data_IF_386738012481
#
_entry.id   IF_386738012481
#
_cell.length_a   1.000
_cell.length_b   1.000
_cell.length_c   1.000
_cell.angle_alpha   90.00
_cell.angle_beta   90.00
_cell.angle_gamma   90.00
#
_symmetry.space_group_name_H-M   'P 1'
#
loop_
_entity.id
_entity.type
_entity.pdbx_description
1 polymer ?
#
# COMPACT_ATOMS: atom_id res chain seq x y z
N UNK A 1 11.61 14.00 -8.52
CA UNK A 1 10.48 13.57 -9.41
C UNK A 1 9.44 12.68 -8.67
N UNK A 2 8.75 12.94 -7.59
CA UNK A 2 7.80 12.13 -6.82
C UNK A 2 7.55 11.28 -7.77
N UNK A 3 6.84 9.93 -7.59
CA UNK A 3 6.67 9.36 -8.87
C UNK A 3 4.72 9.10 -8.24
N UNK A 4 3.89 10.31 -8.56
CA UNK A 4 2.65 9.96 -8.54
C UNK A 4 2.00 9.13 -8.66
N UNK A 5 2.04 7.98 -9.32
CA UNK A 5 1.74 6.42 -8.99
C UNK A 5 2.13 5.77 -8.04
N UNK A 6 2.81 6.39 -6.94
CA UNK A 6 3.54 4.89 -6.15
C UNK A 6 3.09 5.57 -4.91
N UNK A 7 2.72 5.01 -3.75
CA UNK A 7 2.35 5.29 -2.96
C UNK A 7 3.21 3.93 -1.72
N UNK A 8 3.36 4.63 -0.86
CA UNK A 8 4.46 3.91 0.18
C UNK A 8 3.39 3.83 1.51
N UNK A 9 2.82 3.06 1.91
CA UNK A 9 2.05 2.57 2.63
C UNK A 9 2.38 1.88 3.95
N UNK A 10 3.07 2.60 5.62
CA UNK A 10 3.63 2.14 6.76
C UNK A 10 2.97 0.78 7.09
N UNK A 11 3.74 -0.65 7.12
CA UNK A 11 3.21 -1.50 7.49
C UNK A 11 3.86 -2.15 8.96
N UNK A 12 4.65 -2.02 9.05
CA UNK A 12 5.20 -1.74 10.48
C UNK A 12 6.44 -1.06 11.21
N UNK A 13 6.30 -0.72 12.42
CA UNK A 13 7.83 0.26 12.71
C UNK A 13 8.45 -0.84 13.33
N UNK A 14 9.62 -1.59 12.86
CA UNK A 14 10.55 -3.22 13.49
C UNK A 14 11.01 -2.57 14.79
N UNK A 15 11.08 -2.62 15.59
CA UNK A 15 11.81 -2.59 17.00
C UNK A 15 11.16 -2.13 18.44
N UNK A 16 11.41 -3.11 19.29
CA UNK A 16 11.65 -2.92 20.62
C UNK A 16 12.61 -2.09 21.10
N UNK A 17 13.65 -3.02 20.80
CA UNK A 17 15.25 -2.71 20.95
C UNK A 17 16.29 -2.62 20.58
N UNK A 18 16.03 -2.39 19.13
CA UNK A 18 16.82 -2.26 17.97
C UNK A 18 16.50 -1.58 16.83
N UNK A 19 16.61 0.00 16.18
CA UNK A 19 16.22 0.74 15.84
C UNK A 19 16.79 -0.26 13.61
N UNK A 20 16.02 -1.03 13.95
CA UNK A 20 16.01 -2.16 13.21
C UNK A 20 15.60 -2.02 11.71
N UNK A 21 14.67 -1.46 11.47
CA UNK A 21 13.93 -1.44 9.82
C UNK A 21 12.80 -0.46 10.04
N UNK A 22 12.21 0.00 9.13
CA UNK A 22 10.42 0.10 8.64
C UNK A 22 10.16 -1.04 7.71
N UNK A 23 8.75 -1.66 7.46
CA UNK A 23 8.42 -2.51 6.68
C UNK A 23 7.22 -1.77 5.69
N UNK A 24 7.33 -1.07 4.94
CA UNK A 24 6.05 -0.72 3.33
C UNK A 24 5.83 -1.73 2.97
N UNK A 25 4.36 -1.63 2.51
CA UNK A 25 3.97 -2.17 1.22
C UNK A 25 3.83 -0.54 0.29
N UNK A 26 4.43 -0.92 -0.95
CA UNK A 26 5.05 -0.06 -1.96
C UNK A 26 3.86 -0.53 -3.04
N UNK A 27 2.44 0.55 -3.30
CA UNK A 27 1.63 0.28 -3.69
C UNK A 27 2.14 1.15 -5.33
N UNK A 28 1.83 0.37 -6.64
CA UNK A 28 1.87 1.58 -7.91
C UNK A 28 0.46 1.02 -8.77
N UNK A 29 0.02 2.11 -9.33
CA UNK A 29 -0.78 2.02 -10.30
C UNK A 29 -0.42 2.36 -11.68
N UNK A 30 -0.72 1.64 -12.31
CA UNK A 30 -0.12 1.78 -13.77
C UNK A 30 -0.74 2.94 -14.79
N UNK A 31 0.16 3.64 -15.17
CA UNK A 31 -0.50 4.94 -15.98
C UNK A 31 -0.92 4.49 -17.37
N UNK A 32 -0.42 3.62 -17.96
CA UNK A 32 -0.58 3.36 -19.26
C UNK A 32 -1.31 2.21 -19.63
N UNK A 33 -1.62 1.75 -18.60
CA UNK A 33 -2.77 0.05 -18.23
C UNK A 33 -3.27 -0.01 -17.39
N UNK A 34 -4.62 -0.66 -17.39
CA UNK A 34 -5.07 -0.82 -16.19
C UNK A 34 -4.28 -1.43 -15.54
N UNK A 35 -4.89 -2.18 -14.09
CA UNK A 35 -3.82 -2.57 -12.82
C UNK A 35 -2.44 -1.86 -12.27
N UNK A 36 -2.53 -3.02 -11.15
CA UNK A 36 -1.29 -1.79 -9.70
C UNK A 36 -1.04 -3.68 -9.61
N UNK A 37 0.29 -2.86 -8.91
CA UNK A 37 1.32 -4.06 -8.31
C UNK A 37 1.56 -3.40 -6.87
N UNK A 38 2.12 -4.69 -5.87
CA UNK A 38 2.44 -4.14 -4.57
C UNK A 38 3.68 -4.90 -4.76
N UNK A 39 4.45 -4.45 -3.48
CA UNK A 39 5.61 -5.48 -2.93
C UNK A 39 6.13 -4.43 -1.69
N UNK A 40 6.72 -5.70 -0.67
CA UNK A 40 7.08 -5.13 0.51
C UNK A 40 8.61 -4.74 0.21
N UNK A 41 8.91 -3.64 1.16
CA UNK A 41 9.80 -3.16 0.96
C UNK A 41 10.40 -2.57 2.17
N UNK A 42 11.49 -3.59 2.98
CA UNK A 42 12.27 -2.97 4.22
C UNK A 42 12.89 -2.19 4.35
N UNK A 43 13.22 -1.04 4.91
CA UNK A 43 13.62 0.12 5.28
C UNK A 43 14.72 -0.12 6.70
N UNK A 44 15.82 -0.01 6.28
CA UNK A 44 16.86 -0.11 7.59
C UNK A 44 16.97 0.61 7.56
N UNK A 45 17.65 1.12 8.75
CA UNK A 45 18.52 2.63 9.34
C UNK A 45 19.83 2.66 8.97
N UNK A 46 20.49 1.72 8.40
CA UNK A 46 21.29 1.72 7.65
C UNK A 46 21.47 2.46 5.98
N UNK A 47 20.53 2.68 5.88
CA UNK A 47 20.11 3.27 4.22
C UNK A 47 19.98 2.13 3.81
N UNK A 48 20.08 0.58 3.40
CA UNK A 48 20.03 -0.43 3.02
C UNK A 48 18.62 -0.28 2.86
N UNK A 49 18.13 -1.02 1.75
CA UNK A 49 16.57 -1.62 1.43
C UNK A 49 16.36 -2.83 0.50
N UNK A 50 15.78 -3.31 1.64
CA UNK A 50 15.55 -4.63 0.89
C UNK A 50 13.83 -4.83 0.02
N UNK A 51 13.94 -5.25 -1.43
CA UNK A 51 12.35 -5.65 -2.02
C UNK A 51 12.19 -6.96 -2.04
N UNK A 52 11.08 -7.30 -1.60
CA UNK A 52 10.34 -8.44 -2.16
C UNK A 52 9.96 -8.77 -2.89
N UNK A 53 9.52 -9.90 -3.39
CA UNK A 53 8.49 -10.21 -4.57
C UNK A 53 7.39 -8.67 -4.95
N UNK A 54 7.55 -8.87 -6.57
CA UNK A 54 6.18 -7.73 -7.01
C UNK A 54 5.11 -8.97 -7.02
N UNK A 55 4.02 -8.75 -6.50
CA UNK A 55 2.72 -8.87 -6.79
C UNK A 55 1.90 -8.07 -7.65
N UNK A 56 0.86 -8.69 -8.95
CA UNK A 56 0.07 -7.71 -9.62
C UNK A 56 -1.53 -8.04 -9.49
N UNK A 57 -1.71 -7.18 -9.66
CA UNK A 57 -3.68 -7.47 -9.77
C UNK A 57 -3.93 -6.74 -10.86
N UNK A 58 -5.32 -6.90 -11.36
CA UNK A 58 -6.13 -6.07 -12.34
C UNK A 58 -6.62 -4.61 -11.67
N UNK A 59 -7.02 -4.84 -10.85
CA UNK A 59 -7.95 -4.31 -10.16
C UNK A 59 -7.68 -3.41 -9.03
N UNK A 60 -8.17 -2.77 -8.52
CA UNK A 60 -7.89 -1.50 -7.26
C UNK A 60 -8.52 -2.92 -5.72
N UNK A 61 -9.83 -3.50 -5.66
CA UNK A 61 -10.38 -3.71 -4.76
C UNK A 61 -9.29 -5.37 -4.47
N UNK A 62 -8.91 -5.82 -5.28
CA UNK A 62 -8.14 -7.22 -5.43
C UNK A 62 -6.53 -6.76 -4.48
N UNK A 63 -6.02 -5.53 -5.06
CA UNK A 63 -4.95 -5.51 -4.50
C UNK A 63 -5.39 -5.04 -3.15
N UNK A 64 -6.00 -4.63 -2.77
CA UNK A 64 -6.67 -4.26 -0.90
C UNK A 64 -6.94 -5.22 -0.44
N UNK A 65 -7.99 -6.08 -1.04
CA UNK A 65 -8.10 -7.29 -0.12
C UNK A 65 -6.63 -8.07 0.16
N UNK A 66 -5.73 -8.68 -0.80
CA UNK A 66 -4.88 -9.28 -0.68
C UNK A 66 -3.86 -8.42 0.58
N UNK A 67 -3.51 -6.87 0.36
CA UNK A 67 -2.99 -6.19 1.29
C UNK A 67 -3.67 -6.44 2.87
N UNK A 68 -4.95 -6.46 3.00
CA UNK A 68 -5.48 -6.76 4.25
C UNK A 68 -5.83 -8.41 4.23
N UNK A 69 -5.30 -9.47 3.89
CA UNK A 69 -5.28 -10.60 3.91
C UNK A 69 -6.43 -11.29 3.80
N UNK A 70 -7.47 -10.62 3.28
CA UNK A 70 -8.92 -10.97 2.77
C UNK A 70 -8.95 -11.43 1.39
N UNK A 71 -8.56 -11.87 0.45
CA UNK A 71 -8.20 -11.88 -0.79
C UNK A 71 -8.79 -13.56 -0.52
N UNK A 72 -9.70 -14.09 -1.46
CA UNK A 72 -10.22 -15.45 -1.62
C UNK A 72 -9.18 -16.48 -1.64
N UNK A 73 -8.14 -16.25 -2.74
CA UNK A 73 -7.03 -17.00 -3.36
C UNK A 73 -5.83 -17.03 -3.33
N UNK A 74 -5.30 -15.90 -2.95
CA UNK A 74 -3.80 -15.41 -2.84
C UNK A 74 -3.58 -15.21 -0.86
N UNK A 75 -3.09 -15.54 -0.95
CA UNK A 75 -2.36 -15.62 0.81
C UNK A 75 -1.26 -14.26 1.14
N UNK A 76 -1.54 -13.04 1.79
CA UNK A 76 -0.39 -12.33 1.72
C UNK A 76 0.30 -12.64 2.92
N UNK A 77 1.51 -13.07 2.92
CA UNK A 77 2.34 -13.77 4.05
C UNK A 77 3.45 -12.50 4.52
N UNK A 78 3.48 -11.53 3.94
CA UNK A 78 3.76 -10.43 4.69
C UNK A 78 3.20 -9.48 5.62
N UNK A 79 3.18 -8.23 6.02
CA UNK A 79 2.82 -7.32 6.72
C UNK A 79 1.61 -6.53 6.43
N UNK A 80 0.60 -7.22 6.89
CA UNK A 80 -0.93 -6.71 6.58
C UNK A 80 -1.08 -4.97 6.59
N UNK A 81 -1.27 -4.40 5.67
CA UNK A 81 -2.00 -3.21 5.46
C UNK A 81 -3.49 -3.48 5.34
N UNK A 82 -4.52 -1.89 6.20
CA UNK A 82 -5.71 -2.15 6.51
C UNK A 82 -6.39 -1.36 5.07
N UNK A 83 -7.46 -1.39 4.82
CA UNK A 83 -8.27 -0.11 3.65
C UNK A 83 -8.03 1.23 4.56
N UNK A 84 -7.43 1.37 5.78
CA UNK A 84 -7.27 2.44 6.58
C UNK A 84 -6.51 3.10 6.44
N UNK A 85 -5.35 2.51 6.74
CA UNK A 85 -4.05 2.62 6.25
C UNK A 85 -3.34 3.49 5.12
N UNK A 86 -4.13 2.49 3.75
CA UNK A 86 -3.66 2.77 2.74
C UNK A 86 -4.15 4.44 2.47
N UNK A 87 -5.73 4.47 2.44
CA UNK A 87 -6.48 5.50 2.89
C UNK A 87 -5.44 6.77 3.33
N UNK A 88 -5.13 6.70 4.79
CA UNK A 88 -4.41 7.74 5.10
C UNK A 88 -2.91 8.13 4.25
N UNK A 89 -2.01 7.09 4.29
CA UNK A 89 -1.00 7.43 3.48
C UNK A 89 -1.05 8.05 2.00
N UNK A 90 -2.36 7.82 1.27
CA UNK A 90 -3.18 8.80 0.06
C UNK A 90 -3.62 10.11 0.57
N UNK A 91 -4.11 10.09 1.56
CA UNK A 91 -4.42 11.68 2.47
C UNK A 91 -3.26 12.22 2.27
N UNK A 92 -2.32 11.95 2.92
CA UNK A 92 -1.17 12.61 3.36
C UNK A 92 -0.40 13.05 2.78
N UNK A 93 -0.61 12.45 0.60
CA UNK A 93 0.33 12.68 -0.33
C UNK A 93 0.20 14.33 -0.99
N UNK A 94 0.97 14.54 -1.62
CA UNK A 94 0.97 15.74 -1.92
C UNK A 94 -0.38 15.52 -3.28
N UNK A 95 -0.28 17.52 -3.66
CA UNK A 95 -1.97 17.16 -3.94
C UNK A 95 -2.08 16.66 -5.32
N UNK A 96 -1.47 16.07 -5.95
CA UNK A 96 -1.42 16.19 -7.81
C UNK A 96 -1.33 14.24 -7.51
N UNK A 97 -0.95 14.04 -6.25
CA UNK A 97 -0.84 12.72 -6.42
C UNK A 97 -2.64 12.03 -5.38
N UNK A 98 -3.08 12.81 -4.98
CA UNK A 98 -4.37 12.72 -4.31
C UNK A 98 -5.17 12.80 -5.54
N UNK A 99 -5.36 13.64 -6.67
CA UNK A 99 -5.79 13.80 -7.83
C UNK A 99 -5.68 12.45 -8.64
N UNK A 100 -4.50 12.26 -8.64
CA UNK A 100 -4.07 10.82 -9.55
C UNK A 100 -4.85 9.70 -9.67
N UNK A 101 -4.88 9.58 -7.52
CA UNK A 101 -5.72 8.06 -7.14
C UNK A 101 -6.89 8.79 -6.88
N UNK A 102 -7.50 9.95 -7.23
CA UNK A 102 -8.95 10.07 -6.63
C UNK A 102 -10.49 9.16 -6.61
N UNK A 103 -10.08 8.38 -7.73
CA UNK A 103 -11.25 7.04 -7.73
C UNK A 103 -10.92 6.01 -6.68
N UNK A 104 -9.54 5.43 -6.33
CA UNK A 104 -9.12 5.04 -5.02
C UNK A 104 -9.13 5.45 -4.02
N UNK A 105 -9.04 7.08 -3.62
CA UNK A 105 -9.46 7.93 -2.60
C UNK A 105 -10.69 7.86 -2.12
N UNK A 106 -11.66 7.72 -3.20
CA UNK A 106 -13.10 7.50 -2.79
C UNK A 106 -13.77 6.20 -2.63
N UNK A 107 -13.11 5.13 -3.40
CA UNK A 107 -13.48 3.40 -3.07
C UNK A 107 -12.95 3.11 -1.57
N UNK A 108 -11.79 3.99 -1.38
CA UNK A 108 -11.49 3.07 0.16
C UNK A 108 -11.98 3.94 1.20
N UNK A 109 -12.78 5.48 1.17
CA UNK A 109 -13.76 6.17 2.13
C UNK A 109 -15.11 5.36 2.08
N UNK A 110 -15.72 4.84 1.02
CA UNK A 110 -16.70 4.13 1.13
C UNK A 110 -16.22 2.76 1.55
N UNK A 111 -15.31 2.42 1.42
CA UNK A 111 -15.18 1.04 2.14
C UNK A 111 -15.32 0.85 3.58
N UNK A 112 -14.49 1.29 4.02
CA UNK A 112 -13.56 2.06 5.75
C UNK A 112 -14.79 2.88 6.63
N UNK A 113 -15.83 3.64 5.78
CA UNK A 113 -17.29 3.66 6.22
C UNK A 113 -18.11 2.47 6.54
N UNK A 114 -18.15 1.43 6.16
CA UNK A 114 -18.64 0.30 5.97
C UNK A 114 -18.42 -0.34 6.76
N UNK A 115 -16.99 -0.92 6.96
CA UNK A 115 -16.66 -1.44 8.25
C UNK A 115 -16.71 -1.04 9.75
N UNK A 116 -16.88 0.23 9.83
CA UNK A 116 -17.45 1.19 11.12
C UNK A 116 -18.60 0.89 11.48
N UNK A 117 -19.79 0.29 10.86
CA UNK A 117 -21.30 -0.23 10.87
C UNK A 117 -20.91 -1.23 11.10
#
# INVERSE_FOLDING_TARGET
MTEINVVWVLATRLGAFRHSANSYQVIRKYKRRKGYSVRPVDRFFSGYTRSGETEKFENFEELVQFLDGKHPTRTNYGFKVTPHEILEALEQSDEEKREFWKAEIEYLKKLVEKEVV
#
